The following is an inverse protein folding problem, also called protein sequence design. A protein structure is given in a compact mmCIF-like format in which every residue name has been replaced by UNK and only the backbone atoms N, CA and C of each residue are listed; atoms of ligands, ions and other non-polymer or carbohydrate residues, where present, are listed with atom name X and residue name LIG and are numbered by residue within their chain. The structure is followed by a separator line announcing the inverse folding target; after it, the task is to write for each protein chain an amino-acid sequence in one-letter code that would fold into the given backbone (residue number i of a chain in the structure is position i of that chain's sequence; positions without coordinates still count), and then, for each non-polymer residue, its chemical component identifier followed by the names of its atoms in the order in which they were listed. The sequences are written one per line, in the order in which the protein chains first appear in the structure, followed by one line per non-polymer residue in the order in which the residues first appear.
data_IF_381896825149
#
_entry.id   IF_381896825149
#
_cell.length_a   1.000
_cell.length_b   1.000
_cell.length_c   1.000
_cell.angle_alpha   90.00
_cell.angle_beta   90.00
_cell.angle_gamma   90.00
#
_symmetry.space_group_name_H-M   'P 1'
#
loop_
_entity.id
_entity.type
_entity.pdbx_description
1 polymer ?
#
# COMPACT_ATOMS: atom_id res chain seq x y z
N UNK A 1 13.97 -16.33 -33.51
CA UNK A 1 12.57 -15.23 -33.19
C UNK A 1 13.80 -14.16 -32.69
N UNK A 2 13.39 -13.06 -33.78
CA UNK A 2 14.38 -11.66 -33.52
C UNK A 2 13.17 -10.93 -32.53
N UNK A 3 13.68 -10.09 -31.78
CA UNK A 3 13.01 -9.26 -30.95
C UNK A 3 13.22 -7.96 -31.78
N UNK A 4 11.83 -7.18 -32.11
CA UNK A 4 11.61 -6.18 -32.62
C UNK A 4 12.62 -4.99 -31.96
N UNK A 5 12.67 -3.98 -32.14
CA UNK A 5 12.33 -2.42 -31.24
C UNK A 5 11.42 -2.31 -30.36
N UNK A 6 11.11 -2.19 -29.30
CA UNK A 6 10.31 -1.56 -28.53
C UNK A 6 9.71 -1.23 -28.79
N UNK A 7 8.41 -1.35 -28.72
CA UNK A 7 6.96 -0.25 -29.22
C UNK A 7 6.51 0.52 -27.78
N UNK A 8 7.08 1.96 -28.23
CA UNK A 8 6.41 3.01 -26.92
C UNK A 8 4.92 2.73 -26.72
N UNK A 9 4.44 2.30 -27.60
CA UNK A 9 2.64 2.14 -27.02
C UNK A 9 2.21 0.99 -25.95
N UNK A 10 3.38 0.31 -25.89
CA UNK A 10 2.79 -1.03 -25.44
C UNK A 10 3.43 -1.18 -24.16
N UNK A 11 2.66 -1.56 -22.83
CA UNK A 11 2.99 -1.93 -21.81
C UNK A 11 2.78 -3.09 -21.01
N UNK A 12 3.23 -3.77 -20.47
CA UNK A 12 3.17 -4.77 -19.29
C UNK A 12 2.57 -4.35 -17.94
N UNK A 13 2.40 -3.49 -17.92
CA UNK A 13 0.98 -2.91 -16.84
C UNK A 13 -0.03 -2.66 -17.56
N UNK A 14 -0.66 -2.90 -18.69
CA UNK A 14 -1.84 -2.79 -18.67
C UNK A 14 -3.50 -2.78 -17.73
N UNK A 15 -3.21 -3.58 -16.59
CA UNK A 15 -4.17 -3.50 -16.09
C UNK A 15 -3.89 -2.55 -15.08
N UNK A 16 -3.24 -1.30 -14.97
CA UNK A 16 -2.94 -0.30 -13.96
C UNK A 16 -4.22 0.61 -14.28
N UNK A 17 -5.23 0.54 -15.46
CA UNK A 17 -6.28 1.12 -15.84
C UNK A 17 -7.30 1.41 -14.60
N UNK A 18 -7.39 -0.44 -14.57
CA UNK A 18 -8.77 -0.74 -13.60
C UNK A 18 -8.15 0.09 -12.06
N UNK A 19 -7.00 -0.52 -11.76
CA UNK A 19 -6.46 0.15 -10.56
C UNK A 19 -6.41 1.70 -10.53
N UNK A 20 -6.53 2.20 -11.37
CA UNK A 20 -6.79 3.86 -11.69
C UNK A 20 -7.94 4.30 -11.81
N UNK A 21 -8.41 3.47 -12.25
CA UNK A 21 -10.37 3.94 -11.97
C UNK A 21 -10.59 3.39 -10.39
N UNK A 22 -10.23 2.35 -10.22
CA UNK A 22 -10.63 2.22 -8.69
C UNK A 22 -10.18 2.76 -7.47
N UNK A 23 -9.05 3.11 -7.45
CA UNK A 23 -8.25 4.77 -6.92
C UNK A 23 -9.54 6.21 -7.00
N UNK A 24 -9.66 6.55 -8.41
CA UNK A 24 -10.43 7.20 -8.43
C UNK A 24 -11.91 7.36 -7.47
N UNK A 25 -12.50 6.13 -8.29
CA UNK A 25 -13.89 5.93 -7.39
C UNK A 25 -13.89 6.17 -6.13
N UNK A 26 -13.02 5.30 -5.80
CA UNK A 26 -12.93 5.54 -3.79
C UNK A 26 -12.45 6.37 -3.42
N UNK A 27 -11.86 7.48 -4.40
CA UNK A 27 -10.99 8.53 -3.75
C UNK A 27 -9.85 8.86 -2.82
N UNK A 28 -9.32 7.16 -3.17
CA UNK A 28 -8.17 6.72 -2.34
C UNK A 28 -7.42 7.82 -2.04
N UNK A 29 -6.50 9.04 -2.74
CA UNK A 29 -5.78 9.82 -2.55
C UNK A 29 -5.98 11.20 -1.97
N UNK A 30 -7.13 11.36 -1.63
CA UNK A 30 -7.91 12.14 -1.07
C UNK A 30 -8.00 11.76 0.24
N UNK A 31 -8.31 10.53 0.60
CA UNK A 31 -8.84 10.02 1.75
C UNK A 31 -7.17 9.70 2.85
N UNK A 32 -6.43 9.27 2.17
CA UNK A 32 -5.19 9.29 2.34
C UNK A 32 -4.38 10.94 3.09
N UNK A 33 -4.77 12.04 1.96
CA UNK A 33 -4.20 12.97 2.26
C UNK A 33 -5.08 13.71 3.38
N UNK A 34 -6.30 13.43 3.41
CA UNK A 34 -7.58 14.26 4.12
C UNK A 34 -6.71 13.00 6.08
N UNK A 35 -6.64 12.22 5.97
CA UNK A 35 -6.19 11.31 7.13
C UNK A 35 -4.32 11.94 7.08
N UNK A 36 -4.04 11.90 6.79
CA UNK A 36 -2.28 12.45 7.47
C UNK A 36 -1.89 13.67 7.08
N UNK A 37 -2.56 14.75 6.24
CA UNK A 37 -2.15 16.01 6.38
C UNK A 37 -0.93 16.35 5.77
N UNK A 38 -0.83 17.44 5.33
CA UNK A 38 0.64 18.13 4.54
C UNK A 38 2.10 17.72 4.98
N UNK A 39 2.27 17.06 4.25
CA UNK A 39 4.32 16.48 4.97
C UNK A 39 5.15 17.18 4.17
N UNK A 40 4.81 18.55 3.72
CA UNK A 40 5.73 19.59 3.49
C UNK A 40 4.87 20.98 3.08
N UNK A 41 5.51 21.79 3.37
CA UNK A 41 4.95 23.74 3.67
C UNK A 41 4.77 23.64 2.16
N UNK A 42 5.17 23.50 1.59
CA UNK A 42 4.49 24.02 0.09
C UNK A 42 3.68 23.26 -0.49
N UNK A 43 2.47 23.34 -1.07
CA UNK A 43 1.52 22.45 -2.15
C UNK A 43 2.14 22.08 -3.29
N UNK A 44 3.42 22.07 -3.52
CA UNK A 44 3.45 21.73 -5.37
C UNK A 44 4.06 20.41 -4.99
N UNK A 45 3.92 19.17 -5.95
CA UNK A 45 4.76 18.36 -6.49
C UNK A 45 3.89 17.20 -5.91
N UNK A 46 3.75 15.63 -5.47
CA UNK A 46 3.37 14.83 -4.65
C UNK A 46 2.97 15.04 -3.33
N UNK A 47 1.80 15.15 -2.63
CA UNK A 47 0.95 14.62 -1.58
C UNK A 47 1.45 13.81 -0.56
N UNK A 48 1.02 13.06 0.41
CA UNK A 48 1.07 11.88 0.77
C UNK A 48 0.13 11.19 0.38
N UNK A 49 -0.93 11.48 0.01
CA UNK A 49 -2.21 9.87 -0.72
C UNK A 49 -1.29 9.47 -1.91
N UNK A 50 -0.77 10.88 -2.55
CA UNK A 50 -0.21 10.60 -4.03
C UNK A 50 1.30 9.34 -3.99
N UNK A 51 1.68 9.96 -2.56
CA UNK A 51 3.15 9.22 -2.55
C UNK A 51 2.56 7.72 -2.25
N UNK A 52 1.88 7.58 -1.15
CA UNK A 52 1.56 6.25 -0.74
C UNK A 52 0.66 5.42 -2.12
N UNK A 53 -0.43 5.97 -2.54
CA UNK A 53 -0.65 5.20 -3.90
C UNK A 53 0.24 5.02 -4.83
N UNK A 54 1.13 6.03 -5.28
CA UNK A 54 2.07 5.52 -6.43
C UNK A 54 3.46 4.24 -5.70
N UNK A 55 3.54 4.25 -4.44
CA UNK A 55 3.83 3.21 -3.76
C UNK A 55 3.21 1.66 -4.00
N UNK A 56 1.58 1.64 -3.60
CA UNK A 56 0.72 0.32 -3.85
C UNK A 56 0.99 0.28 -5.18
N UNK A 57 0.66 0.99 -5.71
CA UNK A 57 0.98 0.88 -7.38
C UNK A 57 1.91 0.25 -8.17
N UNK A 58 2.72 1.08 -7.48
CA UNK A 58 3.90 -0.23 -7.58
C UNK A 58 4.27 -1.37 -7.35
N UNK A 59 4.21 -1.95 -5.94
CA UNK A 59 4.34 -3.05 -5.56
C UNK A 59 2.97 -3.80 -6.40
N UNK A 60 1.84 -3.19 -6.74
CA UNK A 60 0.75 -4.05 -7.10
C UNK A 60 1.26 -4.43 -8.98
N UNK A 61 2.54 -3.71 -9.64
CA UNK A 61 2.72 -3.70 -11.01
C UNK A 61 3.94 -4.84 -10.76
N UNK A 62 4.61 -5.29 -9.40
CA UNK A 62 5.28 -6.39 -8.93
C UNK A 62 6.69 -5.41 -8.71
N UNK A 63 6.91 -4.57 -8.36
CA UNK A 63 8.17 -3.70 -8.18
C UNK A 63 8.58 -4.01 -6.51
N UNK A 64 9.73 -4.74 -6.32
CA UNK A 64 10.06 -4.47 -4.46
C UNK A 64 10.67 -3.64 -4.07
N UNK A 65 11.38 -2.36 -4.84
CA UNK A 65 12.06 -1.75 -4.50
C UNK A 65 11.31 -0.23 -5.39
N UNK A 66 12.21 0.63 -4.18
CA UNK A 66 11.53 2.12 -4.82
C UNK A 66 12.26 2.33 -6.32
N UNK A 67 13.70 2.00 -6.69
CA UNK A 67 13.75 2.42 -7.81
C UNK A 67 12.72 1.53 -9.02
N UNK A 68 12.07 0.51 -8.50
CA UNK A 68 10.90 0.05 -9.69
C UNK A 68 10.09 1.58 -10.01
N UNK A 69 9.71 2.21 -9.42
CA UNK A 69 9.28 3.58 -9.75
C UNK A 69 9.69 4.37 -11.30
N UNK A 70 11.51 4.25 -11.24
CA UNK A 70 12.09 4.58 -11.67
C UNK A 70 11.54 3.87 -13.38
N UNK A 71 11.80 2.69 -13.07
CA UNK A 71 11.65 1.68 -14.64
C UNK A 71 9.82 1.84 -15.11
N UNK A 72 9.33 2.02 -13.99
CA UNK A 72 7.88 2.64 -14.38
C UNK A 72 7.88 4.15 -15.19
N UNK A 73 8.38 4.95 -14.59
CA UNK A 73 8.18 6.12 -15.28
C UNK A 73 9.33 5.91 -16.67
N UNK A 74 9.84 4.73 -16.69
CA UNK A 74 10.43 4.73 -18.38
C UNK A 74 9.62 3.98 -19.21
N UNK A 75 8.39 3.11 -18.86
CA UNK A 75 6.93 2.96 -19.27
C UNK A 75 6.23 4.01 -19.97
N UNK A 76 6.25 4.30 -21.13
CA UNK A 76 5.34 5.79 -21.40
C UNK A 76 4.05 5.45 -21.64
N UNK A 77 3.54 4.45 -21.75
CA UNK A 77 2.17 4.18 -21.94
C UNK A 77 1.54 3.80 -20.87
N UNK A 78 2.73 3.12 -19.96
CA UNK A 78 2.23 2.43 -18.58
C UNK A 78 2.01 3.66 -17.61
N UNK A 79 2.37 4.97 -17.98
CA UNK A 79 2.57 6.10 -17.35
C UNK A 79 1.36 6.74 -16.93
N UNK A 80 0.29 6.11 -18.51
CA UNK A 80 -0.98 6.41 -18.48
C UNK A 80 -2.17 6.24 -17.85
N UNK A 81 -1.55 4.92 -17.78
CA UNK A 81 -2.52 4.09 -16.41
C UNK A 81 -2.34 3.86 -15.55
N UNK A 82 -1.18 4.66 -14.83
CA UNK A 82 -0.78 4.79 -13.14
C UNK A 82 -1.83 5.59 -12.61
N UNK A 83 -2.29 5.44 -11.34
CA UNK A 83 -3.13 6.62 -10.45
C UNK A 83 -2.40 7.93 -10.34
N UNK A 84 -0.41 7.31 -10.29
CA UNK A 84 0.27 7.98 -9.66
C UNK A 84 1.39 8.33 -11.05
N UNK A 85 1.38 9.23 -11.93
CA UNK A 85 2.20 9.39 -12.76
C UNK A 85 3.57 10.47 -12.58
N UNK A 86 4.22 9.49 -13.11
CA UNK A 86 6.01 10.46 -12.64
C UNK A 86 6.67 10.59 -11.46
N UNK A 87 6.00 10.03 -10.32
CA UNK A 87 6.45 9.85 -9.23
C UNK A 87 8.45 8.78 -9.36
N UNK A 88 9.26 9.60 -9.08
CA UNK A 88 10.64 9.29 -8.89
C UNK A 88 10.95 8.30 -7.22
N UNK A 89 11.80 7.69 -7.73
CA UNK A 89 11.94 6.67 -6.80
C UNK A 89 12.71 7.77 -5.68
N UNK A 90 13.72 8.76 -6.31
CA UNK A 90 14.20 9.50 -4.92
C UNK A 90 13.38 10.52 -4.62
N UNK A 91 12.32 10.94 -5.14
CA UNK A 91 11.42 11.98 -5.00
C UNK A 91 10.43 11.10 -3.81
N UNK A 92 10.22 9.67 -4.10
CA UNK A 92 9.20 9.25 -2.95
C UNK A 92 10.27 8.78 -1.27
N UNK A 93 11.41 8.51 -1.53
CA UNK A 93 12.06 8.34 -0.55
C UNK A 93 12.33 9.60 -0.16
N UNK A 94 12.41 10.74 -0.43
CA UNK A 94 12.54 11.85 0.20
C UNK A 94 11.29 12.87 1.12
N UNK A 95 9.94 12.19 0.30
CA UNK A 95 8.84 12.15 0.99
C UNK A 95 8.70 11.48 1.96
N UNK A 96 8.70 10.22 1.69
CA UNK A 96 8.53 9.40 3.00
C UNK A 96 9.50 9.42 4.04
N UNK A 97 10.68 10.41 3.81
CA UNK A 97 11.11 10.76 5.04
C UNK A 97 10.78 11.97 6.25
N UNK A 98 9.43 12.70 5.46
CA UNK A 98 8.93 13.36 6.16
C UNK A 98 7.76 12.99 7.09
N UNK A 99 7.73 12.04 7.22
CA UNK A 99 6.22 11.97 7.87
C UNK A 99 6.94 11.71 9.04
N UNK A 100 5.73 12.20 10.35
CA UNK A 100 6.29 11.85 11.55
C UNK A 100 5.63 10.88 11.97
N UNK A 101 6.25 10.21 13.10
CA UNK A 101 5.50 8.89 13.63
C UNK A 101 3.87 8.83 13.25
N UNK A 102 3.22 10.26 13.86
CA UNK A 102 1.69 10.42 14.54
C UNK A 102 1.04 10.06 12.45
N UNK A 103 1.64 10.99 11.52
CA UNK A 103 1.36 10.72 10.55
C UNK A 103 1.40 9.18 10.06
N UNK A 104 2.66 8.91 10.14
CA UNK A 104 2.37 6.99 10.30
C UNK A 104 1.03 6.28 10.61
N UNK A 105 0.93 6.80 11.80
CA UNK A 105 -0.19 6.01 12.17
C UNK A 105 -1.61 6.74 11.92
N UNK A 106 -1.93 7.57 11.27
CA UNK A 106 -2.79 8.56 10.64
C UNK A 106 -3.23 7.82 9.41
N UNK A 107 -2.13 7.11 8.52
CA UNK A 107 -2.44 6.45 7.36
C UNK A 107 -3.36 5.25 7.75
N UNK A 108 -3.54 4.57 8.77
CA UNK A 108 -4.49 3.69 8.86
C UNK A 108 -5.65 4.00 9.15
N UNK A 109 -6.07 5.24 9.20
CA UNK A 109 -7.41 6.28 8.82
C UNK A 109 -7.85 6.50 8.08
N UNK A 110 -7.02 6.78 7.30
CA UNK A 110 -6.87 7.03 5.43
C UNK A 110 -7.52 5.73 4.89
N UNK A 111 -6.62 4.02 5.22
CA UNK A 111 -7.18 2.79 4.63
C UNK A 111 -8.36 2.75 5.25
N UNK A 112 -8.41 3.03 6.61
CA UNK A 112 -9.99 2.42 7.60
C UNK A 112 -11.03 3.26 6.48
N UNK A 113 -10.91 4.47 5.81
CA UNK A 113 -11.55 5.16 5.30
C UNK A 113 -12.27 4.68 3.97
N UNK A 114 -11.52 4.13 3.01
CA UNK A 114 -11.19 3.43 1.77
C UNK A 114 -11.93 1.87 2.12
N UNK A 115 -11.83 1.56 3.20
CA UNK A 115 -12.14 0.48 3.02
C UNK A 115 -14.03 0.55 3.51
N UNK A 116 -14.25 1.27 4.28
CA UNK A 116 -15.53 1.77 4.59
C UNK A 116 -16.21 1.97 2.95
N UNK A 117 -15.76 2.54 2.23
CA UNK A 117 -16.21 3.17 0.58
C UNK A 117 -16.61 1.70 -0.12
N UNK A 118 -15.38 0.89 0.10
CA UNK A 118 -15.89 -0.28 -0.70
C UNK A 118 -16.64 -1.21 -0.27
N UNK A 119 -16.63 -1.04 1.12
CA UNK A 119 -17.88 -1.69 1.61
C UNK A 119 -19.27 -1.39 1.40
N UNK A 120 -19.40 -0.06 1.45
CA UNK A 120 -20.53 0.80 0.77
C UNK A 120 -21.18 0.48 -0.56
N UNK A 121 -19.90 -0.15 -1.48
CA UNK A 121 -20.69 -0.32 -2.95
C UNK A 121 -20.75 -2.11 -2.64
N UNK A 122 -21.26 -2.84 -1.91
CA UNK A 122 -21.73 -3.78 -1.29
C UNK A 122 -23.33 -4.01 -1.79
N UNK A 123 -23.97 -4.97 -3.05
CA UNK A 123 -25.33 -5.21 -2.93
C UNK A 123 -25.66 -5.51 -1.67
N UNK A 124 -26.72 -4.67 -1.19
CA UNK A 124 -27.71 -4.38 0.12
C UNK A 124 -27.93 -5.89 0.75
N UNK A 125 -28.33 -6.61 0.07
CA UNK A 125 -28.33 -8.19 0.37
C UNK A 125 -26.88 -9.03 1.08
N UNK A 126 -25.69 -8.68 0.35
CA UNK A 126 -24.46 -9.11 1.17
C UNK A 126 -24.46 -8.23 1.95
N UNK A 127 -24.50 -6.90 2.08
CA UNK A 127 -23.58 -6.00 3.90
C UNK A 127 -24.77 -6.97 4.28
N UNK A 128 -25.96 -7.12 4.43
CA UNK A 128 -26.80 -7.89 5.56
C UNK A 128 -26.34 -9.22 6.10
N UNK A 129 -26.03 -10.00 4.94
CA UNK A 129 -25.36 -11.29 5.33
C UNK A 129 -23.89 -11.01 6.10
N UNK A 130 -23.40 -10.22 5.52
CA UNK A 130 -22.07 -9.93 6.35
C UNK A 130 -22.12 -9.12 8.08
N UNK A 131 -23.31 -8.49 8.12
CA UNK A 131 -23.70 -7.71 9.20
C UNK A 131 -23.96 -8.81 10.28
N UNK A 132 -25.29 -9.63 9.75
CA UNK A 132 -25.69 -10.51 10.50
C UNK A 132 -24.83 -11.73 10.94
N UNK A 133 -23.63 -12.45 10.17
CA UNK A 133 -23.20 -13.48 10.11
C UNK A 133 -21.97 -13.04 11.05
N UNK A 134 -21.30 -14.48 11.50
CA UNK A 134 -20.12 -14.50 12.22
C UNK A 134 -19.01 -13.37 11.76
N UNK A 135 -18.23 -13.09 12.29
CA UNK A 135 -16.43 -12.24 12.21
C UNK A 135 -15.55 -13.06 12.32
N UNK A 136 -14.71 -13.48 11.44
CA UNK A 136 -13.88 -14.32 11.86
C UNK A 136 -12.71 -12.85 11.41
N UNK A 137 -11.32 -12.74 12.52
CA UNK A 137 -10.52 -12.03 12.00
C UNK A 137 -9.08 -12.80 12.07
N UNK A 138 -8.64 -12.64 10.68
CA UNK A 138 -7.35 -13.90 10.46
C UNK A 138 -6.26 -13.10 10.62
N UNK A 139 -5.18 -13.32 11.73
CA UNK A 139 -3.83 -12.89 12.01
C UNK A 139 -2.73 -13.19 11.49
N UNK A 140 -2.50 -12.55 9.81
CA UNK A 140 -0.97 -13.25 9.63
C UNK A 140 0.07 -11.96 10.24
N UNK A 141 1.57 -12.93 9.51
CA UNK A 141 2.48 -12.55 9.69
C UNK A 141 3.42 -12.63 8.48
N UNK A 142 4.32 -11.91 7.98
CA UNK A 142 4.77 -12.71 6.43
C UNK A 142 6.36 -11.62 7.24
N UNK A 143 7.21 -12.64 6.45
CA UNK A 143 8.58 -12.32 6.87
C UNK A 143 9.24 -11.58 5.51
N UNK A 144 9.65 -10.48 5.31
CA UNK A 144 10.21 -9.73 4.56
C UNK A 144 11.72 -9.62 4.41
N UNK A 145 12.30 -10.32 3.49
CA UNK A 145 14.05 -9.66 3.98
C UNK A 145 14.26 -8.47 3.56
N UNK A 146 14.91 -8.20 4.23
CA UNK A 146 15.28 -6.44 4.56
C UNK A 146 17.00 -6.51 4.18
N UNK A 147 17.23 -5.86 3.38
CA UNK A 147 18.68 -5.27 2.51
C UNK A 147 19.11 -4.22 3.35
N UNK A 148 19.82 -4.50 4.23
CA UNK A 148 20.34 -2.20 4.86
C UNK A 148 20.70 -3.38 6.42
N UNK A 149 21.94 -2.43 6.75
CA UNK A 149 22.47 -3.25 8.27
C UNK A 149 21.97 -1.31 8.94
N UNK A 150 21.45 -0.27 8.58
CA UNK A 150 20.69 0.37 9.80
C UNK A 150 19.28 0.41 9.57
N UNK A 151 18.75 -0.74 8.98
CA UNK A 151 16.75 -0.56 9.18
C UNK A 151 16.82 -1.54 10.50
N UNK A 152 15.94 -0.64 11.19
CA UNK A 152 15.52 -0.87 13.00
C UNK A 152 14.22 -1.85 12.50
N UNK A 153 13.60 -2.29 13.68
CA UNK A 153 12.36 -3.18 13.58
C UNK A 153 12.65 -4.69 12.85
N UNK A 154 14.05 -5.10 12.65
CA UNK A 154 14.27 -6.23 11.74
C UNK A 154 15.21 -6.90 13.05
N UNK A 155 14.80 -8.50 12.43
CA UNK A 155 15.72 -9.91 13.37
C UNK A 155 16.06 -10.69 12.35
N UNK A 156 16.64 -11.54 13.19
CA UNK A 156 17.09 -12.55 12.47
C UNK A 156 15.55 -14.18 12.58
N UNK A 157 15.58 -14.29 10.87
CA UNK A 157 14.26 -15.70 11.16
C UNK A 157 15.38 -17.04 11.50
N UNK A 158 14.38 -18.24 11.04
CA UNK A 158 14.44 -19.03 12.00
C UNK A 158 15.55 -20.01 10.45
N UNK A 159 15.43 -19.25 9.50
CA UNK A 159 16.32 -19.42 8.24
C UNK A 159 17.48 -18.71 8.26
N UNK A 160 17.97 -17.80 9.32
CA UNK A 160 19.32 -17.01 8.97
C UNK A 160 18.80 -15.45 7.81
N UNK A 161 17.43 -15.34 7.91
CA UNK A 161 17.78 -14.33 6.77
C UNK A 161 16.95 -13.22 7.74
N UNK A 162 17.60 -12.07 7.56
CA UNK A 162 17.02 -10.96 8.01
C UNK A 162 15.72 -9.78 7.72
N UNK A 163 14.93 -10.09 8.42
CA UNK A 163 13.58 -9.85 8.26
C UNK A 163 13.06 -9.46 8.73
N UNK A 164 11.94 -8.08 8.14
CA UNK A 164 11.08 -7.57 9.00
C UNK A 164 9.97 -8.03 8.78
N UNK A 165 8.68 -7.75 9.77
CA UNK A 165 7.79 -8.65 10.09
C UNK A 165 6.13 -8.11 10.13
N UNK A 166 5.86 -7.80 8.86
CA UNK A 166 4.39 -7.12 8.90
C UNK A 166 3.55 -8.02 9.47
N UNK A 167 2.89 -7.43 10.09
CA UNK A 167 1.40 -8.13 10.56
C UNK A 167 0.23 -7.22 9.99
N UNK A 168 -0.87 -8.14 9.50
CA UNK A 168 -2.14 -8.04 9.37
C UNK A 168 -3.47 -8.90 9.78
N UNK A 169 -4.01 -7.77 10.02
CA UNK A 169 -5.75 -8.41 10.34
C UNK A 169 -6.48 -8.49 9.69
N UNK A 170 -7.46 -9.02 8.91
CA UNK A 170 -7.84 -9.36 7.68
C UNK A 170 -9.53 -9.62 8.50
N UNK A 171 -10.65 -9.52 7.75
CA UNK A 171 -11.46 -9.43 8.05
C UNK A 171 -12.07 -10.85 6.82
N UNK A 172 -11.70 -12.21 7.32
CA UNK A 172 -11.99 -13.46 6.38
C UNK A 172 -12.80 -13.68 6.03
N UNK A 173 -14.32 -13.20 5.70
CA UNK A 173 -15.41 -13.55 5.08
C UNK A 173 -15.28 -12.45 4.49
N UNK A 174 -14.63 -11.31 3.96
CA UNK A 174 -14.49 -10.62 2.83
C UNK A 174 -12.99 -10.35 2.12
N UNK A 175 -12.08 -10.95 3.23
CA UNK A 175 -10.66 -11.01 2.68
C UNK A 175 -10.39 -9.25 2.63
N UNK A 176 -10.96 -8.55 3.12
CA UNK A 176 -10.45 -7.53 3.51
C UNK A 176 -9.65 -6.64 4.31
N UNK A 177 -8.33 -6.29 4.66
CA UNK A 177 -7.21 -6.12 5.56
C UNK A 177 -7.85 -5.22 6.35
N UNK A 178 -7.82 -5.13 8.10
CA UNK A 178 -8.44 -3.83 8.63
C UNK A 178 -7.84 -3.22 8.86
N UNK A 179 -6.45 -3.78 9.57
CA UNK A 179 -5.29 -3.43 10.32
C UNK A 179 -3.79 -3.57 9.63
N UNK A 180 -2.96 -2.96 10.13
CA UNK A 180 -1.52 -3.68 9.52
C UNK A 180 -0.36 -2.80 10.40
N UNK A 181 0.40 -3.67 10.82
CA UNK A 181 1.25 -3.56 11.51
C UNK A 181 2.60 -3.73 11.33
N UNK A 182 3.79 -2.93 11.55
CA UNK A 182 5.62 -3.07 10.93
C UNK A 182 5.90 -3.74 12.38
N UNK A 183 5.57 -5.53 13.15
CA UNK A 183 6.73 -6.06 13.92
C UNK A 183 7.70 -6.31 13.97
N UNK A 184 8.57 -6.14 14.72
CA UNK A 184 10.21 -6.58 14.56
C UNK A 184 10.26 -8.08 14.42
N UNK A 185 11.14 -8.65 13.30
CA UNK A 185 11.46 -9.87 12.84
C UNK A 185 11.21 -11.27 13.22
N UNK A 186 11.06 -11.24 15.17
CA UNK A 186 10.81 -12.37 15.68
C UNK A 186 9.14 -11.99 16.69
N UNK A 187 8.19 -11.00 16.29
CA UNK A 187 7.30 -10.21 16.96
C UNK A 187 5.98 -11.36 16.31
N UNK A 188 5.09 -11.41 17.38
CA UNK A 188 4.37 -12.81 17.46
C UNK A 188 3.20 -11.85 16.95
N UNK A 189 2.16 -11.71 15.92
CA UNK A 189 1.23 -11.17 15.35
C UNK A 189 0.18 -11.39 16.59
N UNK A 190 -0.31 -12.32 17.53
CA UNK A 190 -1.05 -12.36 18.99
C UNK A 190 -0.37 -11.31 19.68
N UNK A 191 0.56 -11.19 19.72
CA UNK A 191 0.91 -10.28 20.50
C UNK A 191 1.13 -8.71 20.19
N UNK A 192 0.95 -8.35 18.69
CA UNK A 192 0.36 -7.14 18.59
C UNK A 192 -0.28 -6.29 19.10
N UNK A 193 -0.36 -5.23 19.72
CA UNK A 193 -1.03 -4.12 19.76
C UNK A 193 -2.26 -3.84 18.85
N UNK A 194 -3.33 -4.72 18.49
CA UNK A 194 -4.23 -4.49 17.46
C UNK A 194 -5.28 -3.25 18.47
N UNK A 195 -5.30 -2.74 16.89
CA UNK A 195 -6.70 -1.07 17.67
C UNK A 195 -7.74 -2.28 17.83
N UNK A 196 -8.26 -1.17 19.31
CA UNK A 196 -9.37 -2.23 19.58
C UNK A 196 -10.78 -2.54 19.59
N UNK A 197 -10.87 -1.49 18.40
CA UNK A 197 -12.09 -1.92 17.53
C UNK A 197 -12.27 -3.14 16.65
N UNK A 198 -10.93 -3.78 16.50
CA UNK A 198 -10.89 -4.80 15.70
C UNK A 198 -11.65 -5.59 16.60
#
# INVERSE_FOLDING_TARGET
MRAGAPDAALTPNAGMAVISELCDRLGVIGALDAAVGPIKQRERGFGAGELLAGLAAAQLAGEDFLTGLDRQRADAAGQQLTPVPGLASTTAAGLARRFTPAQWQAVEQGVAAVTGRMLSLLPAERAAALADGPVTIDLDATDVEVYGREKRGVAYNHQGQRVGRPHVATWAETEIPLAADLGDGTDDPRATRWPWWL
#
